data_IF_428612761722
#
_entry.id   IF_428612761722
#
_cell.length_a   1.000
_cell.length_b   1.000
_cell.length_c   1.000
_cell.angle_alpha   90.00
_cell.angle_beta   90.00
_cell.angle_gamma   90.00
#
_symmetry.space_group_name_H-M   'P 1'
#
loop_
_entity.id
_entity.type
_entity.pdbx_description
1 polymer ?
#
# COMPACT_ATOMS: atom_id res chain seq x y z
N UNK A 1 -18.42 12.51 -4.95
CA UNK A 1 -18.00 11.40 -4.81
C UNK A 1 -16.51 11.72 -4.03
N UNK A 2 -16.38 11.17 -2.66
CA UNK A 2 -14.78 10.91 -2.14
C UNK A 2 -13.95 10.27 -2.33
N UNK A 3 -13.00 10.32 -3.08
CA UNK A 3 -11.67 9.66 -3.70
C UNK A 3 -10.73 9.66 -2.43
N UNK A 4 -10.39 8.29 -1.80
CA UNK A 4 -9.10 8.11 -0.74
C UNK A 4 -8.07 7.82 -1.68
N UNK A 5 -6.77 8.09 -1.73
CA UNK A 5 -5.65 8.00 -2.47
C UNK A 5 -4.85 6.91 -1.25
N UNK A 6 -4.40 6.13 -1.78
CA UNK A 6 -3.80 4.89 -0.37
C UNK A 6 -2.12 4.36 -0.92
N UNK A 7 -1.18 4.42 -0.44
CA UNK A 7 0.06 4.09 -1.06
C UNK A 7 0.06 3.18 -0.77
N UNK A 8 1.09 2.16 -1.30
CA UNK A 8 0.85 0.41 -1.47
C UNK A 8 2.00 0.33 -0.10
N UNK A 9 2.77 0.89 -0.43
CA UNK A 9 3.88 1.54 0.61
C UNK A 9 3.15 1.58 2.53
N UNK A 10 2.28 2.32 2.50
CA UNK A 10 1.90 2.49 3.98
C UNK A 10 1.07 1.47 4.12
N UNK A 11 0.30 0.38 3.96
CA UNK A 11 -0.50 -0.35 3.70
C UNK A 11 0.03 -1.67 4.10
N UNK A 12 1.91 -2.53 4.47
CA UNK A 12 2.08 -3.80 4.81
C UNK A 12 1.78 -3.84 5.96
N UNK A 13 1.16 -4.93 5.93
CA UNK A 13 0.75 -5.47 6.99
C UNK A 13 1.12 -7.29 7.20
N UNK A 14 1.71 -7.80 8.78
CA UNK A 14 1.92 -8.96 8.28
C UNK A 14 0.77 -10.02 8.26
N UNK A 15 -0.43 -9.90 7.68
CA UNK A 15 -1.43 -10.47 7.12
C UNK A 15 -2.22 -9.88 5.68
N UNK A 16 -1.69 -8.94 5.03
CA UNK A 16 -1.85 -8.33 3.99
C UNK A 16 -2.24 -6.86 3.99
N UNK A 17 -3.21 -6.24 2.89
CA UNK A 17 -3.09 -4.85 2.63
C UNK A 17 -4.63 -4.52 3.51
N UNK A 18 -5.00 -3.69 4.26
CA UNK A 18 -6.06 -3.48 5.01
C UNK A 18 -6.41 -2.04 4.43
N UNK A 19 -8.10 -1.75 4.20
CA UNK A 19 -8.20 -0.70 3.31
C UNK A 19 -9.31 -0.03 4.75
N UNK A 20 -9.53 1.13 5.17
CA UNK A 20 -10.28 1.54 6.40
C UNK A 20 -11.30 2.02 6.08
N UNK A 21 -12.56 2.59 6.43
CA UNK A 21 -13.62 3.76 6.25
C UNK A 21 -12.69 4.42 6.97
N UNK A 22 -12.94 6.30 6.60
CA UNK A 22 -13.24 6.85 7.68
C UNK A 22 -14.29 7.21 8.46
N UNK A 23 -13.70 7.55 10.14
CA UNK A 23 -15.21 7.34 10.83
C UNK A 23 -16.12 8.46 10.47
N UNK A 24 -16.44 9.55 9.20
CA UNK A 24 -17.45 10.08 8.78
C UNK A 24 -18.39 8.69 8.15
N UNK A 25 -18.08 8.06 7.91
CA UNK A 25 -18.78 7.13 6.85
C UNK A 25 -18.91 6.09 7.86
N UNK A 26 -18.46 5.23 8.80
CA UNK A 26 -18.54 4.35 9.73
C UNK A 26 -19.87 4.91 10.62
N UNK A 27 -20.26 6.30 10.40
CA UNK A 27 -21.88 6.49 10.98
C UNK A 27 -22.72 6.09 10.29
N UNK A 28 -22.72 5.90 9.24
CA UNK A 28 -23.67 5.16 7.67
C UNK A 28 -23.75 3.64 7.93
N UNK A 29 -22.85 3.30 7.90
CA UNK A 29 -22.68 1.81 8.16
C UNK A 29 -23.12 1.09 9.26
N UNK A 30 -23.57 1.86 10.26
CA UNK A 30 -24.02 0.92 11.60
C UNK A 30 -25.29 1.00 10.87
N UNK A 31 -26.50 1.57 10.54
CA UNK A 31 -27.57 1.84 10.01
C UNK A 31 -28.27 0.08 9.73
N UNK A 32 -28.78 -0.22 10.14
CA UNK A 32 -29.57 -1.55 9.33
C UNK A 32 -29.96 -1.25 8.28
N UNK A 33 -30.69 -0.29 7.97
CA UNK A 33 -31.18 -0.30 6.55
C UNK A 33 -30.21 0.28 5.34
N UNK A 34 -28.98 -0.30 5.78
CA UNK A 34 -27.61 0.29 4.94
C UNK A 34 -27.17 -1.37 4.55
N UNK A 35 -27.10 -1.52 3.03
CA UNK A 35 -26.70 -2.46 2.53
C UNK A 35 -24.75 -2.19 1.95
N UNK A 36 -24.14 -3.19 2.05
CA UNK A 36 -22.72 -2.70 1.76
C UNK A 36 -22.02 -3.26 0.94
N UNK A 37 -20.67 -3.10 -0.05
CA UNK A 37 -20.48 -4.11 -0.79
C UNK A 37 -18.76 -3.56 -1.35
N UNK A 38 -18.35 -4.43 -1.38
CA UNK A 38 -16.85 -4.03 -2.10
C UNK A 38 -16.81 -4.84 -3.64
N UNK A 39 -16.20 -3.42 -4.33
CA UNK A 39 -15.79 -4.04 -6.02
C UNK A 39 -14.47 -3.48 -6.07
N UNK A 40 -13.89 -4.59 -7.18
CA UNK A 40 -13.13 -3.95 -7.82
C UNK A 40 -13.18 -3.06 -8.70
N UNK A 41 -12.19 -1.95 -9.12
CA UNK A 41 -12.57 -0.89 -9.86
C UNK A 41 -13.24 -1.35 -11.41
N UNK A 42 -12.85 -2.66 -12.31
CA UNK A 42 -13.93 -3.10 -13.17
C UNK A 42 -15.29 -3.44 -12.77
N UNK A 43 -16.04 -3.46 -11.76
CA UNK A 43 -17.40 -3.24 -11.16
C UNK A 43 -17.28 -5.17 -10.65
N UNK A 44 -16.14 -5.72 -10.45
CA UNK A 44 -16.63 -6.92 -10.12
C UNK A 44 -16.91 -7.17 -8.13
N UNK A 45 -17.59 -7.42 -8.20
CA UNK A 45 -18.14 -7.69 -6.24
C UNK A 45 -17.21 -8.45 -6.29
N UNK A 46 -16.41 -8.34 -4.78
CA UNK A 46 -15.32 -8.96 -4.12
C UNK A 46 -15.71 -9.88 -2.67
N UNK A 47 -15.90 -8.89 -2.36
CA UNK A 47 -17.14 -8.69 -0.80
C UNK A 47 -17.85 -8.06 -0.31
N UNK A 48 -18.79 -8.90 0.43
CA UNK A 48 -19.59 -8.16 0.94
C UNK A 48 -19.97 -8.46 2.90
N UNK A 49 -19.86 -7.17 3.04
CA UNK A 49 -20.02 -7.66 4.70
C UNK A 49 -20.69 -8.55 6.01
N UNK A 50 -21.67 -8.11 4.57
CA UNK A 50 -23.19 -8.94 5.37
C UNK A 50 -22.83 -10.61 5.19
N UNK A 51 -22.20 -10.79 4.20
CA UNK A 51 -21.62 -12.69 3.95
C UNK A 51 -20.25 -12.51 3.96
N UNK A 52 -19.42 -12.59 5.59
CA UNK A 52 -18.21 -12.63 5.48
C UNK A 52 -17.51 -13.56 4.96
N UNK A 53 -18.19 -15.15 4.77
CA UNK A 53 -18.00 -16.28 4.53
C UNK A 53 -17.02 -15.74 2.84
N UNK A 54 -18.45 -15.16 1.94
CA UNK A 54 -17.96 -14.93 0.19
C UNK A 54 -17.43 -14.43 -0.01
N UNK A 55 -16.10 -14.70 -0.12
CA UNK A 55 -14.82 -13.44 -0.30
C UNK A 55 -14.13 -14.37 -1.71
N UNK A 56 -13.78 -13.00 -2.27
CA UNK A 56 -13.40 -13.53 -3.83
C UNK A 56 -11.96 -12.93 -3.85
N UNK A 57 -10.64 -14.01 -4.21
CA UNK A 57 -9.55 -13.26 -4.33
C UNK A 57 -9.71 -11.34 -5.28
N UNK A 58 -8.87 -10.79 -4.70
CA UNK A 58 -7.59 -10.83 -3.42
C UNK A 58 -7.93 -10.82 -2.01
N UNK A 59 -9.51 -10.84 -1.53
CA UNK A 59 -9.59 -10.94 0.02
C UNK A 59 -9.77 -11.72 0.16
N UNK A 60 -9.05 -11.11 1.68
CA UNK A 60 -8.38 -12.43 3.17
C UNK A 60 -9.60 -12.11 3.72
N UNK A 61 -9.97 -10.96 4.27
CA UNK A 61 -11.49 -10.84 5.15
C UNK A 61 -11.65 -9.84 5.13
N UNK A 62 -12.97 -9.82 5.29
CA UNK A 62 -14.26 -8.62 5.46
C UNK A 62 -14.72 -7.89 6.50
N UNK A 63 -14.75 -6.69 6.84
CA UNK A 63 -16.08 -6.00 8.31
C UNK A 63 -16.56 -5.11 7.80
N UNK A 64 -17.59 -4.67 8.71
CA UNK A 64 -17.96 -3.30 8.13
C UNK A 64 -17.23 -2.27 8.13
N UNK A 65 -16.11 -1.82 8.89
CA UNK A 65 -15.29 -0.49 8.87
C UNK A 65 -13.79 -0.95 7.84
N UNK A 66 -13.57 -2.40 7.81
CA UNK A 66 -12.43 -2.19 7.08
C UNK A 66 -12.31 -3.70 5.44
N UNK A 67 -11.19 -4.01 4.85
CA UNK A 67 -10.85 -5.15 4.47
C UNK A 67 -9.85 -5.17 4.23
N UNK A 68 -9.49 -6.58 4.41
CA UNK A 68 -8.00 -7.06 4.23
C UNK A 68 -7.56 -7.82 2.83
N UNK A 69 -6.79 -7.12 1.89
CA UNK A 69 -6.79 -7.88 0.48
C UNK A 69 -4.77 -8.30 0.86
N UNK A 70 -4.90 -9.60 -0.38
CA UNK A 70 -3.38 -10.12 -0.29
C UNK A 70 -2.70 -9.45 -1.35
N UNK A 71 -2.59 -8.50 -1.92
CA UNK A 71 -2.34 -7.45 -2.27
C UNK A 71 -2.79 -6.14 -2.98
N UNK A 72 -2.06 -4.95 -2.88
CA UNK A 72 -2.80 -3.57 -3.29
C UNK A 72 -3.22 -3.62 -4.54
N UNK A 73 -4.79 -3.03 -4.63
CA UNK A 73 -5.56 -2.92 -5.92
C UNK A 73 -6.41 -2.01 -5.10
N UNK A 74 -6.86 -1.40 -6.53
CA UNK A 74 -7.80 -0.06 -6.74
C UNK A 74 -9.34 -0.89 -6.32
N UNK A 75 -10.07 -0.14 -5.82
CA UNK A 75 -11.41 -0.84 -5.14
C UNK A 75 -12.48 0.26 -5.12
N UNK A 76 -13.47 0.05 -5.25
CA UNK A 76 -14.10 0.78 -5.13
C UNK A 76 -15.61 0.45 -3.96
N UNK A 77 -16.08 0.96 -3.26
CA UNK A 77 -16.74 0.72 -1.66
C UNK A 77 -18.24 1.45 -2.03
N UNK A 78 -19.14 0.36 -1.59
CA UNK A 78 -21.06 1.21 -1.98
C UNK A 78 -21.34 1.09 -0.66
N UNK A 79 -22.26 1.78 -0.25
CA UNK A 79 -23.49 2.08 0.66
C UNK A 79 -24.23 2.34 -0.20
N UNK A 80 -25.45 1.35 0.24
CA UNK A 80 -27.14 1.59 -0.32
C UNK A 80 -27.89 1.83 0.72
N UNK A 81 -28.42 2.83 1.18
CA UNK A 81 -29.06 2.50 2.37
C UNK A 81 -31.10 3.28 1.61
N UNK A 82 -31.89 2.00 1.94
CA UNK A 82 -33.62 2.67 1.78
C UNK A 82 -33.71 3.48 2.62
N UNK A 83 -34.00 4.69 2.47
CA UNK A 83 -35.01 5.73 3.24
C UNK A 83 -35.93 5.38 3.78
N UNK A 84 -36.75 5.42 4.86
CA UNK A 84 -38.61 5.01 5.05
C UNK A 84 -39.36 6.28 4.13
N UNK A 85 -38.77 7.05 3.85
CA UNK A 85 -39.27 8.27 2.63
C UNK A 85 -39.23 8.15 1.41
N UNK A 86 -39.32 7.07 0.77
CA UNK A 86 -38.80 6.17 -0.89
C UNK A 86 -37.95 6.49 -1.46
N UNK A 87 -36.80 7.32 -0.66
CA UNK A 87 -35.41 7.55 -1.47
C UNK A 87 -34.41 7.20 -1.27
N UNK A 88 -33.66 6.37 -2.45
CA UNK A 88 -32.82 5.86 -2.34
C UNK A 88 -31.49 6.46 -1.73
N UNK A 89 -30.91 6.11 -0.98
CA UNK A 89 -29.47 6.87 -0.50
C UNK A 89 -27.97 6.48 -1.31
N UNK A 90 -27.12 6.49 -2.19
CA UNK A 90 -26.27 5.98 -2.69
C UNK A 90 -25.39 6.01 -2.16
N UNK A 91 -23.91 6.23 -1.66
CA UNK A 91 -22.64 6.53 -1.51
C UNK A 91 -21.04 5.52 -2.25
N UNK A 92 -20.86 5.96 -2.89
CA UNK A 92 -19.45 5.35 -3.24
C UNK A 92 -18.41 6.03 -2.85
N UNK A 93 -17.38 5.09 -2.48
CA UNK A 93 -16.18 5.58 -2.22
C UNK A 93 -14.73 4.92 -2.95
N UNK A 94 -13.89 5.70 -3.70
CA UNK A 94 -13.00 4.95 -4.43
C UNK A 94 -11.68 5.21 -3.39
N UNK A 95 -11.00 3.69 -3.84
CA UNK A 95 -9.72 3.89 -3.36
C UNK A 95 -8.79 3.21 -4.74
N UNK A 96 -8.10 4.28 -4.58
CA UNK A 96 -6.84 4.44 -5.40
C UNK A 96 -5.91 4.25 -5.19
N UNK A 97 -4.97 3.46 -5.80
CA UNK A 97 -3.55 3.20 -5.34
C UNK A 97 -2.85 3.50 -6.15
N UNK A 98 -1.61 4.21 -5.39
CA UNK A 98 -0.54 4.77 -6.09
C UNK A 98 0.73 3.74 -5.59
N UNK A 99 0.95 3.78 -6.72
CA UNK A 99 2.95 2.80 -6.27
C UNK A 99 3.80 3.84 -6.25
N UNK A 100 4.35 4.25 -4.92
CA UNK A 100 5.42 4.39 -5.06
C UNK A 100 6.69 4.34 -5.04
N UNK A 101 7.29 3.80 -6.04
CA UNK A 101 8.39 2.94 -6.38
C UNK A 101 9.47 3.87 -5.76
N UNK A 102 9.59 4.33 -4.85
CA UNK A 102 10.84 4.99 -4.79
C UNK A 102 11.23 3.94 -3.63
N UNK A 103 11.21 3.05 -3.29
CA UNK A 103 12.64 1.56 -2.84
C UNK A 103 13.51 1.69 -3.45
N UNK A 104 14.54 2.72 -3.93
CA UNK A 104 15.93 2.25 -4.72
C UNK A 104 16.28 1.18 -3.58
N UNK A 105 16.93 0.35 -3.31
CA UNK A 105 17.38 -0.74 -2.00
C UNK A 105 18.71 0.40 -1.68
N UNK A 106 18.94 0.81 -0.79
CA UNK A 106 19.12 1.37 0.29
C UNK A 106 21.01 1.35 -0.89
N UNK A 107 21.27 2.19 -1.96
CA UNK A 107 22.20 2.19 -2.71
C UNK A 107 23.52 2.88 -2.46
N UNK A 108 23.21 3.73 -1.07
CA UNK A 108 24.00 3.96 -0.06
C UNK A 108 25.61 3.05 0.53
N UNK A 109 24.94 2.24 0.82
CA UNK A 109 25.76 1.05 1.19
C UNK A 109 26.53 0.58 0.81
N UNK A 110 26.24 0.41 -0.79
CA UNK A 110 27.06 -0.22 -2.16
C UNK A 110 28.11 1.07 -2.49
N UNK A 111 27.38 1.87 -2.28
CA UNK A 111 28.75 2.96 -2.45
C UNK A 111 29.48 3.79 -2.01
N UNK A 112 29.29 3.33 -0.36
CA UNK A 112 29.96 3.63 0.60
C UNK A 112 30.98 2.40 0.52
N UNK A 113 30.98 1.42 0.47
CA UNK A 113 31.63 -0.06 0.46
C UNK A 113 32.54 0.33 -0.80
N UNK A 114 32.16 1.06 -2.09
CA UNK A 114 33.15 1.05 -3.25
C UNK A 114 34.15 2.08 -2.41
N UNK A 115 33.42 3.27 -2.22
CA UNK A 115 34.57 4.20 -1.77
C UNK A 115 35.45 4.07 -0.82
N UNK A 116 35.30 3.55 0.45
CA UNK A 116 36.36 2.83 0.93
C UNK A 116 37.67 2.22 0.06
N UNK A 117 37.05 0.66 -0.86
CA UNK A 117 37.99 0.30 -1.73
C UNK A 117 38.58 1.15 -2.13
N UNK A 118 38.33 2.29 -2.91
CA UNK A 118 38.69 2.96 -3.90
C UNK A 118 40.07 3.56 -3.18
N UNK A 119 39.56 4.48 -2.48
CA UNK A 119 40.49 4.88 -0.89
C UNK A 119 41.75 3.79 -0.32
N UNK A 120 41.27 2.77 0.31
CA UNK A 120 42.36 1.98 0.45
C UNK A 120 43.60 1.52 -1.05
N UNK A 121 42.78 1.34 -1.55
CA UNK A 121 43.69 1.10 -3.14
C UNK A 121 44.62 2.08 -3.48
N UNK A 122 44.26 3.40 -3.46
CA UNK A 122 45.21 4.87 -3.83
C UNK A 122 46.50 4.85 -2.52
N UNK A 123 46.12 4.77 -1.04
CA UNK A 123 46.76 4.43 -0.49
C UNK A 123 47.96 3.53 -0.55
N UNK A 124 47.15 2.22 -0.97
CA UNK A 124 48.25 1.11 -1.33
C UNK A 124 49.46 1.57 -2.46
N UNK A 125 48.69 2.01 -3.20
CA UNK A 125 49.81 2.44 -4.87
C UNK A 125 50.44 3.59 -4.33
N UNK A 126 50.08 4.73 -3.56
CA UNK A 126 50.70 5.54 -3.06
C UNK A 126 52.16 5.54 -2.25
N UNK A 127 51.95 4.45 -1.30
CA UNK A 127 53.13 3.75 -0.67
C UNK A 127 54.19 2.74 -1.65
N UNK A 128 53.53 2.12 -2.69
CA UNK A 128 54.48 1.38 -3.64
C UNK A 128 55.16 2.72 -4.29
N UNK A 129 54.67 3.65 -4.72
CA UNK A 129 55.10 4.40 -5.60
C UNK A 129 56.72 5.34 -4.56
N UNK A 130 56.29 5.77 -3.20
CA UNK A 130 56.87 5.65 -2.54
C UNK A 130 58.28 5.00 -1.96
N UNK A 131 58.12 3.91 -1.72
CA UNK A 131 59.42 2.51 -2.01
C UNK A 131 59.79 2.47 -3.03
N UNK A 132 59.38 3.05 -4.15
CA UNK A 132 60.10 2.78 -5.61
C UNK A 132 61.11 3.96 -5.67
N UNK A 133 60.21 4.99 -5.20
CA UNK A 133 61.26 6.10 -5.26
C UNK A 133 62.18 6.21 -4.33
N UNK A 134 62.60 5.34 -3.35
CA UNK A 134 63.47 5.67 -2.13
C UNK A 134 64.06 4.59 -2.51
N UNK A 135 63.97 3.81 -3.53
CA UNK A 135 65.36 2.60 -3.81
C UNK A 135 65.74 3.20 -5.17
N UNK A 136 65.73 4.36 -5.36
CA UNK A 136 65.94 5.28 -6.74
C UNK A 136 66.97 6.39 -6.42
N UNK A 137 67.40 6.69 -5.33
CA UNK A 137 67.89 8.19 -4.73
C UNK A 137 68.76 7.24 -3.68
#
# INVERSE_FOLDING_TARGET
MPNVTLKCGEIQIDGGFEYRLLSDYLNQTNNPDCEQSWYLQDGRLIADPSDPQKLIYPVISVSSDHLVTSHCVNLNHEIICDSTDESQYIREIMFRVRNESTMTPNSDHFWWLLAVFIIALLIIILICLMKRKRIFR
#
